data_IF_997171690313
#
_entry.id   IF_997171690313
#
_cell.length_a   1.000
_cell.length_b   1.000
_cell.length_c   1.000
_cell.angle_alpha   90.00
_cell.angle_beta   90.00
_cell.angle_gamma   90.00
#
_symmetry.space_group_name_H-M   'P 1'
#
loop_
_entity.id
_entity.type
_entity.pdbx_description
1 polymer ?
#
# COMPACT_ATOMS: atom_id res chain seq x y z
N UNK A 1 32.96 -15.21 -2.14
CA UNK A 1 33.03 -15.89 -0.67
C UNK A 1 32.53 -15.03 0.20
N UNK A 2 31.89 -14.10 0.28
CA UNK A 2 31.12 -12.38 1.46
C UNK A 2 29.70 -13.32 1.73
N UNK A 3 29.31 -13.46 0.55
CA UNK A 3 27.72 -14.06 1.17
C UNK A 3 26.98 -14.50 2.52
N UNK A 4 27.77 -15.59 2.69
CA UNK A 4 27.32 -16.80 3.68
C UNK A 4 27.75 -15.83 4.89
N UNK A 5 28.67 -15.02 4.83
CA UNK A 5 28.96 -14.40 6.51
C UNK A 5 28.68 -13.27 6.49
N UNK A 6 27.98 -12.89 5.36
CA UNK A 6 27.50 -11.28 5.47
C UNK A 6 25.83 -11.90 5.93
N UNK A 7 25.22 -12.85 5.62
CA UNK A 7 24.34 -13.83 6.13
C UNK A 7 23.78 -13.59 7.80
N UNK A 8 25.05 -14.94 8.07
CA UNK A 8 25.51 -14.85 9.25
C UNK A 8 25.29 -13.25 10.71
N UNK A 9 25.98 -12.46 9.96
CA UNK A 9 26.29 -11.21 10.57
C UNK A 9 25.20 -10.41 10.16
N UNK A 10 23.97 -10.33 9.45
CA UNK A 10 22.17 -10.07 9.06
C UNK A 10 21.68 -10.49 10.08
N UNK A 11 22.04 -11.92 10.17
CA UNK A 11 20.94 -12.15 11.26
C UNK A 11 20.93 -12.15 12.57
N UNK A 12 22.23 -11.55 12.71
CA UNK A 12 22.09 -11.18 14.32
C UNK A 12 21.01 -10.08 14.76
N UNK A 13 20.78 -9.13 13.35
CA UNK A 13 20.16 -8.09 13.66
C UNK A 13 18.49 -8.51 13.72
N UNK A 14 17.98 -10.05 13.09
CA UNK A 14 16.68 -10.93 13.80
C UNK A 14 16.74 -10.98 15.19
N UNK A 15 15.10 -11.31 15.66
CA UNK A 15 14.96 -11.97 16.58
C UNK A 15 15.72 -13.41 16.65
N UNK A 16 16.11 -13.74 17.98
CA UNK A 16 16.52 -14.95 18.30
C UNK A 16 16.25 -16.12 17.69
N UNK A 17 14.79 -16.34 18.18
CA UNK A 17 13.71 -17.20 17.44
C UNK A 17 13.50 -17.33 15.96
N UNK A 18 13.97 -16.32 15.22
CA UNK A 18 13.66 -16.37 13.58
C UNK A 18 14.56 -16.82 12.93
N UNK A 19 15.83 -16.82 13.54
CA UNK A 19 17.14 -17.22 13.01
C UNK A 19 17.29 -18.72 12.41
N UNK A 20 16.99 -19.80 13.41
CA UNK A 20 16.99 -21.13 12.53
C UNK A 20 15.63 -21.40 11.67
N UNK A 21 14.80 -20.30 11.31
CA UNK A 21 13.94 -20.35 9.83
C UNK A 21 14.98 -19.56 8.71
N UNK A 22 16.24 -19.17 9.27
CA UNK A 22 17.43 -18.51 8.23
C UNK A 22 17.52 -20.08 6.75
N UNK A 23 17.77 -19.78 5.75
CA UNK A 23 17.93 -20.87 4.54
C UNK A 23 19.63 -20.93 4.75
N UNK A 24 19.94 -22.12 5.68
CA UNK A 24 21.03 -22.54 5.72
C UNK A 24 21.99 -22.84 4.54
N UNK A 25 22.80 -21.08 3.92
CA UNK A 25 23.32 -21.74 2.34
C UNK A 25 24.28 -22.64 3.01
N UNK A 26 25.10 -22.43 3.75
CA UNK A 26 26.51 -23.42 3.46
C UNK A 26 26.05 -24.69 3.49
N UNK A 27 25.29 -25.49 4.29
CA UNK A 27 24.88 -26.91 3.89
C UNK A 27 24.64 -27.44 2.42
N UNK A 28 23.57 -25.93 2.02
CA UNK A 28 22.82 -26.31 0.39
C UNK A 28 24.38 -26.36 -0.80
N UNK A 29 25.33 -24.86 -0.39
CA UNK A 29 26.41 -24.99 -1.40
C UNK A 29 27.24 -26.31 -1.36
N UNK A 30 26.95 -27.25 -0.09
CA UNK A 30 28.03 -28.33 0.02
C UNK A 30 27.43 -29.38 -0.99
N UNK A 31 26.03 -29.45 -0.97
CA UNK A 31 25.31 -30.40 -1.57
C UNK A 31 24.93 -30.16 -3.49
N UNK A 32 24.98 -28.34 -3.91
CA UNK A 32 25.85 -28.24 -5.05
C UNK A 32 26.90 -29.37 -5.50
N UNK A 33 28.14 -29.24 -4.87
CA UNK A 33 29.08 -30.30 -5.00
C UNK A 33 28.92 -31.42 -5.32
N UNK A 34 28.22 -31.90 -4.96
CA UNK A 34 27.67 -33.62 -5.17
C UNK A 34 26.44 -33.63 -6.68
N UNK A 35 26.02 -32.27 -6.51
CA UNK A 35 25.36 -32.41 -8.06
C UNK A 35 26.15 -32.20 -9.23
N UNK A 36 27.66 -31.91 -8.99
CA UNK A 36 28.89 -31.45 -10.13
C UNK A 36 29.21 -32.92 -10.63
N UNK A 37 29.77 -33.30 -9.49
CA UNK A 37 30.15 -35.05 -9.31
C UNK A 37 29.41 -35.79 -9.99
N UNK A 38 27.89 -35.65 -9.52
CA UNK A 38 26.81 -36.61 -10.59
C UNK A 38 26.56 -36.25 -11.56
N UNK A 39 26.69 -35.33 -12.51
CA UNK A 39 27.04 -34.96 -13.83
C UNK A 39 28.26 -35.30 -14.55
N UNK A 40 29.64 -35.05 -14.15
CA UNK A 40 30.90 -35.10 -14.41
C UNK A 40 30.96 -37.18 -14.26
N UNK A 41 30.50 -37.52 -13.37
CA UNK A 41 30.47 -39.27 -13.44
C UNK A 41 29.75 -39.34 -14.68
N UNK A 42 28.63 -38.76 -15.38
CA UNK A 42 27.82 -39.31 -16.16
C UNK A 42 28.28 -38.69 -17.67
N UNK A 43 29.58 -38.09 -17.80
CA UNK A 43 30.05 -37.26 -19.02
C UNK A 43 28.73 -35.96 -19.14
N UNK A 44 28.12 -35.09 -17.69
CA UNK A 44 27.19 -34.35 -18.63
C UNK A 44 28.59 -33.59 -17.56
N UNK A 45 29.42 -32.71 -18.21
CA UNK A 45 29.83 -31.61 -17.63
C UNK A 45 29.55 -29.97 -18.24
N UNK A 46 29.41 -29.16 -17.18
CA UNK A 46 28.61 -27.65 -17.59
C UNK A 46 29.45 -26.92 -19.21
N UNK A 47 30.45 -27.22 -19.56
CA UNK A 47 31.10 -27.11 -20.95
C UNK A 47 30.18 -27.95 -22.51
N UNK A 48 30.18 -29.04 -21.66
CA UNK A 48 29.17 -30.13 -22.38
C UNK A 48 27.55 -29.61 -22.47
N UNK A 49 26.89 -29.13 -21.77
CA UNK A 49 25.69 -28.76 -21.31
C UNK A 49 25.50 -27.83 -22.34
N UNK A 50 26.18 -26.59 -22.12
CA UNK A 50 25.87 -25.46 -23.10
C UNK A 50 26.39 -25.64 -24.33
N UNK A 51 26.59 -26.54 -25.17
CA UNK A 51 26.80 -27.19 -26.53
C UNK A 51 26.00 -27.98 -26.79
N UNK A 52 25.47 -29.22 -26.35
CA UNK A 52 24.46 -30.09 -26.20
C UNK A 52 22.67 -29.83 -26.41
N UNK A 53 22.65 -28.43 -26.88
CA UNK A 53 21.79 -27.54 -27.12
C UNK A 53 21.61 -27.06 -28.78
N UNK A 54 21.46 -28.27 -29.46
CA UNK A 54 21.66 -27.93 -31.16
C UNK A 54 20.08 -27.70 -31.64
N UNK A 55 19.48 -26.03 -31.96
CA UNK A 55 18.26 -26.00 -32.62
C UNK A 55 17.56 -27.11 -33.74
N UNK A 56 18.71 -27.82 -34.72
CA UNK A 56 18.27 -28.65 -35.67
C UNK A 56 18.31 -30.20 -35.33
N UNK A 57 18.92 -30.68 -34.31
CA UNK A 57 19.25 -32.21 -34.19
C UNK A 57 18.74 -32.95 -32.88
N UNK A 58 19.13 -31.60 -31.84
CA UNK A 58 19.22 -32.31 -30.45
C UNK A 58 18.69 -31.23 -29.47
N UNK A 59 17.63 -31.78 -28.52
CA UNK A 59 17.40 -30.74 -27.64
C UNK A 59 17.38 -31.05 -26.32
N UNK A 60 17.83 -30.68 -25.20
CA UNK A 60 18.32 -30.40 -23.56
C UNK A 60 17.07 -29.45 -23.12
N UNK A 61 16.51 -30.07 -22.52
CA UNK A 61 15.34 -29.49 -21.34
C UNK A 61 15.69 -30.26 -19.51
N UNK A 62 16.25 -28.99 -18.92
CA UNK A 62 16.15 -29.41 -17.47
C UNK A 62 14.84 -28.87 -17.02
N UNK A 63 13.98 -30.25 -16.22
CA UNK A 63 13.19 -29.17 -15.69
C UNK A 63 12.28 -30.69 -14.50
N UNK A 64 11.32 -30.58 -13.50
CA UNK A 64 10.92 -31.00 -12.57
C UNK A 64 9.64 -31.84 -12.90
N UNK A 65 9.68 -33.35 -12.38
CA UNK A 65 8.89 -34.44 -11.95
C UNK A 65 8.16 -34.10 -10.67
N UNK A 66 7.50 -34.64 -10.30
CA UNK A 66 7.12 -35.08 -9.32
C UNK A 66 6.06 -34.30 -8.48
N UNK A 67 6.22 -34.15 -6.74
CA UNK A 67 5.64 -32.83 -5.94
C UNK A 67 6.40 -32.36 -5.06
N UNK A 68 6.21 -31.43 -3.95
CA UNK A 68 7.32 -30.74 -3.33
C UNK A 68 7.65 -31.53 -2.07
N UNK A 69 6.52 -32.65 -1.37
CA UNK A 69 7.21 -33.50 -0.76
C UNK A 69 8.63 -34.65 -1.54
N UNK A 70 8.32 -34.52 -2.63
CA UNK A 70 8.96 -35.63 -3.70
C UNK A 70 9.69 -34.84 -5.13
N UNK A 71 10.18 -33.76 -5.09
CA UNK A 71 11.10 -33.15 -5.97
C UNK A 71 11.81 -34.07 -6.70
N UNK A 72 11.58 -34.48 -8.11
CA UNK A 72 11.74 -35.14 -9.04
C UNK A 72 12.61 -34.25 -10.45
N UNK A 73 13.74 -33.55 -10.25
CA UNK A 73 14.51 -32.90 -11.25
C UNK A 73 15.04 -33.64 -12.09
N UNK A 74 15.11 -33.58 -13.24
CA UNK A 74 15.78 -34.53 -14.45
C UNK A 74 15.74 -33.90 -15.71
N UNK A 75 17.03 -34.09 -16.67
CA UNK A 75 17.07 -33.82 -18.00
C UNK A 75 16.40 -34.71 -18.53
N UNK A 76 15.67 -33.97 -19.89
CA UNK A 76 15.29 -34.48 -20.42
C UNK A 76 16.02 -34.30 -22.23
N UNK A 77 16.81 -35.38 -22.88
CA UNK A 77 17.06 -35.05 -23.87
C UNK A 77 16.20 -35.71 -25.13
N UNK A 78 15.84 -34.67 -25.97
CA UNK A 78 15.04 -34.95 -27.59
C UNK A 78 16.14 -35.05 -28.85
N UNK A 79 16.19 -36.18 -29.39
CA UNK A 79 16.54 -36.07 -30.62
C UNK A 79 15.32 -36.34 -31.89
N UNK A 80 15.39 -35.23 -32.54
CA UNK A 80 14.55 -35.07 -33.61
C UNK A 80 15.80 -35.75 -35.10
N UNK A 81 16.89 -35.65 -35.35
CA UNK A 81 17.19 -36.40 -36.44
C UNK A 81 18.52 -37.42 -35.64
N UNK A 82 18.28 -38.77 -35.54
CA UNK A 82 19.25 -39.45 -35.24
C UNK A 82 20.60 -39.63 -35.87
N UNK A 83 20.79 -39.25 -37.34
CA UNK A 83 21.29 -39.27 -38.61
C UNK A 83 22.44 -38.02 -38.50
N UNK A 84 22.26 -36.69 -37.68
CA UNK A 84 23.04 -35.28 -37.68
C UNK A 84 23.97 -35.91 -36.47
N UNK A 85 23.96 -37.10 -35.66
CA UNK A 85 24.53 -36.84 -34.15
C UNK A 85 26.26 -37.33 -34.52
N UNK A 86 26.77 -36.62 -33.73
CA UNK A 86 28.50 -36.91 -33.93
C UNK A 86 28.68 -38.25 -32.89
N UNK A 87 29.76 -39.20 -33.50
CA UNK A 87 30.20 -40.07 -32.60
C UNK A 87 30.89 -40.19 -31.61
N UNK A 88 31.10 -38.69 -31.07
CA UNK A 88 31.80 -38.30 -29.56
C UNK A 88 29.71 -38.13 -28.29
N UNK A 89 28.85 -37.62 -29.12
CA UNK A 89 28.16 -37.84 -28.75
C UNK A 89 26.89 -38.91 -28.71
N UNK A 90 26.86 -39.50 -29.82
CA UNK A 90 26.53 -41.40 -29.41
C UNK A 90 27.11 -41.93 -28.33
N UNK A 91 28.39 -42.02 -28.13
CA UNK A 91 29.07 -42.61 -26.93
C UNK A 91 28.53 -42.22 -25.70
N UNK A 92 27.98 -40.63 -25.70
CA UNK A 92 27.91 -40.14 -24.58
C UNK A 92 26.64 -40.96 -24.16
N UNK A 93 25.61 -40.62 -24.88
CA UNK A 93 24.07 -40.95 -25.21
C UNK A 93 23.89 -42.25 -24.94
N UNK A 94 25.26 -43.29 -24.86
CA UNK A 94 25.35 -44.72 -24.99
C UNK A 94 25.58 -44.93 -23.05
N UNK A 95 26.36 -44.17 -22.87
CA UNK A 95 26.64 -44.11 -21.24
C UNK A 95 25.51 -43.13 -20.43
N UNK A 96 24.70 -42.34 -20.81
CA UNK A 96 23.50 -42.04 -20.42
C UNK A 96 21.97 -43.14 -20.25
N UNK A 97 21.90 -43.54 -20.88
CA UNK A 97 20.96 -44.79 -21.00
C UNK A 97 21.72 -46.29 -21.05
N UNK A 98 21.41 -46.52 -19.98
CA UNK A 98 21.45 -48.17 -18.98
C UNK A 98 20.68 -49.06 -19.90
N UNK A 99 20.59 -48.60 -21.02
CA UNK A 99 19.01 -49.34 -22.17
C UNK A 99 19.97 -49.39 -23.57
N UNK A 100 20.30 -50.58 -24.15
CA UNK A 100 21.21 -51.10 -25.03
C UNK A 100 19.76 -51.35 -25.75
N UNK A 101 18.68 -50.10 -26.62
CA UNK A 101 18.33 -50.10 -27.78
C UNK A 101 19.01 -49.36 -28.83
N UNK A 102 19.69 -50.25 -29.92
CA UNK A 102 20.04 -49.82 -31.01
C UNK A 102 19.26 -48.97 -31.24
N UNK A 103 20.02 -47.02 -31.67
CA UNK A 103 19.17 -46.40 -31.97
C UNK A 103 17.77 -46.38 -33.55
N UNK A 104 16.81 -46.84 -33.45
CA UNK A 104 16.15 -46.95 -34.22
C UNK A 104 16.10 -45.21 -34.60
N UNK A 105 15.57 -45.25 -35.83
CA UNK A 105 15.27 -44.46 -37.19
C UNK A 105 14.08 -43.34 -36.58
N UNK A 106 13.68 -43.31 -35.76
CA UNK A 106 12.56 -42.37 -34.55
C UNK A 106 13.27 -41.75 -33.70
N UNK A 107 12.45 -40.52 -33.46
CA UNK A 107 12.39 -39.35 -32.57
C UNK A 107 12.79 -40.08 -31.16
N UNK A 108 13.86 -39.76 -30.66
CA UNK A 108 14.34 -40.61 -28.96
C UNK A 108 14.43 -39.44 -28.32
N UNK A 109 13.72 -40.04 -26.98
CA UNK A 109 13.68 -38.78 -25.86
C UNK A 109 14.56 -40.18 -24.81
N UNK A 110 15.18 -39.48 -23.92
CA UNK A 110 16.20 -40.14 -22.89
C UNK A 110 15.65 -39.11 -21.65
N UNK A 111 15.37 -39.82 -20.52
CA UNK A 111 14.91 -39.21 -19.11
C UNK A 111 16.09 -39.39 -18.27
N UNK A 112 16.74 -38.12 -17.64
CA UNK A 112 17.93 -38.68 -17.01
C UNK A 112 17.33 -37.87 -15.95
N UNK A 113 17.48 -38.71 -14.72
CA UNK A 113 16.96 -38.53 -13.23
C UNK A 113 17.92 -38.32 -12.58
N UNK A 114 18.39 -37.07 -11.73
CA UNK A 114 19.63 -37.08 -10.90
C UNK A 114 19.30 -36.90 -9.38
N UNK A 115 19.97 -38.07 -8.63
CA UNK A 115 19.43 -38.29 -7.25
C UNK A 115 20.31 -37.10 -6.50
N UNK A 116 21.71 -36.92 -6.74
CA UNK A 116 22.63 -35.69 -6.29
C UNK A 116 21.65 -34.38 -6.18
N UNK A 117 20.73 -33.92 -7.51
CA UNK A 117 19.83 -32.73 -7.53
C UNK A 117 18.79 -33.15 -6.83
N UNK A 118 18.18 -34.21 -7.10
CA UNK A 118 16.83 -34.88 -5.99
C UNK A 118 16.85 -34.21 -4.32
N UNK A 119 18.50 -34.49 -3.95
CA UNK A 119 18.51 -34.45 -2.64
C UNK A 119 18.89 -32.71 -2.29
N UNK A 120 19.33 -31.65 -3.47
CA UNK A 120 20.06 -30.51 -3.30
C UNK A 120 18.33 -29.91 -3.00
N UNK A 121 17.22 -30.50 -3.88
CA UNK A 121 15.83 -29.74 -4.01
C UNK A 121 15.17 -29.80 -3.15
N UNK A 122 15.14 -31.08 -1.92
CA UNK A 122 14.92 -31.58 -0.91
C UNK A 122 15.19 -30.59 0.26
N UNK A 123 16.37 -30.60 0.00
CA UNK A 123 17.36 -30.13 1.40
C UNK A 123 16.67 -28.69 0.89
N UNK A 124 16.81 -27.47 -0.16
CA UNK A 124 16.32 -26.44 -0.55
C UNK A 124 14.36 -26.29 0.04
N UNK A 125 13.79 -27.63 -0.40
CA UNK A 125 12.32 -27.35 -0.14
C UNK A 125 11.97 -27.24 1.97
N UNK A 126 12.67 -28.10 2.19
CA UNK A 126 13.03 -28.65 3.69
C UNK A 126 12.99 -26.84 4.23
N UNK A 127 14.00 -26.14 3.52
CA UNK A 127 14.60 -24.68 4.33
C UNK A 127 13.36 -23.58 4.15
N UNK A 128 12.71 -23.93 3.23
CA UNK A 128 11.66 -23.21 2.69
C UNK A 128 10.34 -23.14 3.69
N UNK A 129 10.29 -24.50 4.27
CA UNK A 129 9.12 -25.11 4.44
C UNK A 129 9.11 -24.29 6.08
N UNK A 130 10.56 -24.38 6.33
CA UNK A 130 10.92 -23.96 7.86
C UNK A 130 10.57 -22.16 7.62
N UNK A 131 10.82 -21.95 6.76
CA UNK A 131 10.64 -20.24 6.69
C UNK A 131 9.11 -20.04 6.54
N UNK A 132 8.32 -20.90 5.82
CA UNK A 132 6.70 -21.25 5.90
C UNK A 132 6.14 -20.70 7.15
N UNK A 133 6.66 -22.10 7.82
CA UNK A 133 6.21 -21.83 9.16
C UNK A 133 6.13 -20.97 10.13
N UNK A 134 7.40 -20.01 9.89
CA UNK A 134 7.44 -18.88 10.55
C UNK A 134 6.30 -18.10 10.48
N UNK A 135 6.46 -17.93 8.91
CA UNK A 135 5.63 -16.73 8.11
C UNK A 135 3.97 -17.07 8.60
N UNK A 136 3.80 -18.11 9.31
CA UNK A 136 2.13 -18.26 9.11
C UNK A 136 2.14 -18.25 10.51
N UNK A 137 3.04 -18.42 11.60
CA UNK A 137 3.08 -17.93 12.83
C UNK A 137 3.32 -16.40 13.07
N UNK A 138 3.89 -15.64 12.63
CA UNK A 138 3.87 -14.48 12.71
C UNK A 138 2.82 -13.67 12.13
N UNK A 139 1.88 -14.32 11.31
CA UNK A 139 0.71 -13.98 10.47
C UNK A 139 -0.10 -14.05 11.64
N UNK A 140 -0.41 -15.01 12.18
CA UNK A 140 -1.27 -15.18 13.28
C UNK A 140 -0.78 -14.06 14.60
N UNK A 141 0.31 -14.40 15.23
CA UNK A 141 0.72 -13.03 16.23
C UNK A 141 0.64 -11.77 15.62
N UNK A 142 0.89 -10.75 14.55
CA UNK A 142 0.37 -9.44 13.98
C UNK A 142 -0.91 -9.50 14.11
N UNK A 143 -1.42 -10.46 13.60
CA UNK A 143 -2.73 -10.25 13.70
C UNK A 143 -3.68 -9.70 14.70
N UNK A 144 -3.06 -10.70 16.19
CA UNK A 144 -3.71 -10.93 17.47
C UNK A 144 -2.90 -9.54 17.99
N UNK A 145 -2.02 -9.10 17.28
CA UNK A 145 -1.00 -7.93 18.36
C UNK A 145 -2.60 -6.36 17.38
N UNK A 146 -2.41 -6.32 16.30
CA UNK A 146 -3.40 -5.69 15.78
C UNK A 146 -5.02 -5.31 15.95
N UNK A 147 -5.36 -6.58 16.42
CA UNK A 147 -6.78 -6.87 17.35
C UNK A 147 -6.94 -6.19 18.55
N UNK A 148 -5.54 -6.57 19.00
CA UNK A 148 -5.61 -6.35 20.62
C UNK A 148 -5.18 -3.89 20.44
N UNK A 149 -4.44 -3.62 19.82
CA UNK A 149 -4.43 -2.53 19.38
C UNK A 149 -5.40 -1.83 19.12
N UNK A 150 -5.97 -2.14 18.07
CA UNK A 150 -7.93 -1.63 18.12
C UNK A 150 -8.24 -1.72 19.29
N UNK A 151 -8.51 -2.62 19.81
CA UNK A 151 -9.21 -2.84 20.90
C UNK A 151 -8.95 -1.94 22.12
N UNK A 152 -7.36 -1.46 22.11
CA UNK A 152 -7.54 -0.24 22.96
C UNK A 152 -7.17 0.98 22.41
N UNK A 153 -7.06 1.12 21.19
CA UNK A 153 -7.43 2.96 20.53
C UNK A 153 -8.91 2.93 20.61
N UNK A 154 -10.03 1.95 20.69
CA UNK A 154 -11.32 2.21 20.62
C UNK A 154 -11.92 3.06 22.21
N UNK A 155 -10.77 2.37 23.13
CA UNK A 155 -11.11 3.15 24.55
C UNK A 155 -10.31 4.26 24.78
N UNK A 156 -9.03 4.33 23.97
CA UNK A 156 -8.12 5.74 24.44
C UNK A 156 -8.50 6.64 23.75
N UNK A 157 -8.79 6.40 22.31
CA UNK A 157 -8.99 7.56 21.29
C UNK A 157 -10.47 7.77 21.12
N UNK A 158 -11.54 7.59 21.99
CA UNK A 158 -12.86 7.99 21.90
C UNK A 158 -13.05 9.45 22.29
N UNK A 159 -13.97 10.10 21.42
CA UNK A 159 -14.16 11.49 21.32
C UNK A 159 -14.25 12.21 22.82
N UNK A 160 -14.77 11.27 23.69
CA UNK A 160 -14.59 11.58 25.06
C UNK A 160 -13.79 11.91 25.64
N UNK A 161 -12.41 11.19 25.50
CA UNK A 161 -11.10 10.98 25.85
C UNK A 161 -10.45 12.10 24.80
N UNK A 162 -9.73 12.80 26.37
CA UNK A 162 -8.36 13.90 26.21
C UNK A 162 -7.57 13.66 25.05
N UNK A 163 -7.25 12.35 24.99
CA UNK A 163 -5.85 11.55 24.20
C UNK A 163 -6.34 11.57 22.55
N UNK A 164 -7.45 12.04 22.45
CA UNK A 164 -8.17 11.53 20.92
C UNK A 164 -7.19 12.61 19.90
N UNK A 165 -7.02 13.92 20.42
CA UNK A 165 -6.54 14.77 19.49
C UNK A 165 -4.91 14.87 19.50
N UNK A 166 -4.36 13.73 20.78
CA UNK A 166 -3.04 13.59 20.63
C UNK A 166 -3.18 12.62 19.88
N UNK A 167 -3.83 11.64 19.81
CA UNK A 167 -3.31 10.46 18.98
C UNK A 167 -3.85 10.86 17.47
N UNK A 168 -4.95 11.53 16.85
CA UNK A 168 -4.70 12.44 15.87
C UNK A 168 -3.99 12.82 14.97
N UNK A 169 -2.95 13.35 16.14
CA UNK A 169 -1.90 13.98 15.83
C UNK A 169 -0.53 13.37 15.20
N UNK A 170 -0.34 11.85 16.08
CA UNK A 170 0.01 10.57 16.03
C UNK A 170 -0.53 10.17 14.69
N UNK A 171 -1.40 9.99 14.46
CA UNK A 171 -1.92 9.29 12.97
C UNK A 171 -1.99 10.02 12.24
N UNK A 172 -1.58 11.47 11.84
CA UNK A 172 -1.57 12.33 10.95
C UNK A 172 -0.40 12.10 10.59
N UNK A 173 0.87 12.34 11.34
CA UNK A 173 2.17 12.33 11.37
C UNK A 173 2.64 10.81 10.42
N UNK A 174 1.65 9.55 11.12
CA UNK A 174 2.09 8.37 10.96
C UNK A 174 1.54 8.38 9.28
N UNK A 175 0.62 8.76 8.68
CA UNK A 175 0.17 8.26 7.38
C UNK A 175 0.95 9.69 6.76
N UNK A 176 1.46 10.58 6.59
CA UNK A 176 2.48 11.30 6.04
C UNK A 176 4.32 10.41 6.19
N UNK A 177 4.28 10.15 6.60
CA UNK A 177 5.45 9.38 6.91
C UNK A 177 6.09 8.49 5.56
N UNK A 178 4.67 7.53 4.71
CA UNK A 178 5.14 7.08 3.52
C UNK A 178 5.32 6.18 4.03
N UNK A 179 5.21 5.45 5.41
CA UNK A 179 5.51 3.65 5.93
C UNK A 179 5.30 2.72 5.39
N UNK A 180 3.68 2.87 5.40
CA UNK A 180 3.10 1.91 4.84
C UNK A 180 3.14 1.58 3.50
N UNK A 181 3.61 2.56 2.77
CA UNK A 181 3.51 2.35 1.17
C UNK A 181 5.16 1.88 0.75
N UNK A 182 6.16 1.68 1.38
CA UNK A 182 7.34 1.25 1.54
C UNK A 182 7.37 -0.08 2.24
N UNK A 183 7.09 -0.12 3.23
CA UNK A 183 6.74 -1.64 4.22
C UNK A 183 5.87 -2.97 3.16
N UNK A 184 4.75 -2.18 2.69
CA UNK A 184 3.94 -3.08 1.62
C UNK A 184 4.79 -2.93 0.15
N UNK A 185 5.79 -2.90 -0.30
CA UNK A 185 6.40 -2.50 -1.41
C UNK A 185 6.83 -3.54 -1.71
N UNK A 186 6.32 -4.84 -2.35
CA UNK A 186 6.86 -6.13 -2.16
C UNK A 186 7.80 -6.46 -3.56
N UNK A 187 7.85 -5.25 -4.24
CA UNK A 187 8.90 -5.83 -5.88
C UNK A 187 10.15 -6.02 -5.49
N UNK A 188 10.20 -5.72 -4.23
CA UNK A 188 11.91 -5.44 -3.71
C UNK A 188 12.44 -5.96 -2.64
N UNK A 189 12.30 -7.56 -2.36
CA UNK A 189 12.32 -7.97 -1.15
C UNK A 189 13.92 -7.67 -1.01
N UNK A 190 14.52 -6.61 -0.70
CA UNK A 190 16.04 -6.63 -1.27
C UNK A 190 16.45 -5.81 0.41
N UNK A 191 17.73 -6.08 0.66
CA UNK A 191 18.51 -5.26 2.03
C UNK A 191 18.12 -3.71 1.91
N UNK A 192 17.94 -3.15 0.97
CA UNK A 192 18.19 -1.68 0.19
C UNK A 192 16.44 -1.25 0.74
N UNK A 193 15.64 -2.45 0.06
CA UNK A 193 14.37 -1.44 0.91
C UNK A 193 13.57 -2.09 1.91
N UNK A 194 14.28 -2.96 3.03
CA UNK A 194 14.62 -2.83 4.63
C UNK A 194 15.05 -1.86 4.94
N UNK A 195 16.90 -1.37 4.62
CA UNK A 195 16.86 0.02 5.54
C UNK A 195 16.05 1.17 5.17
N UNK A 196 15.44 1.22 4.01
CA UNK A 196 14.88 2.75 3.65
C UNK A 196 13.53 2.35 4.20
N UNK A 197 13.12 1.25 4.78
CA UNK A 197 11.45 1.23 5.06
C UNK A 197 11.95 1.33 6.86
N UNK A 198 13.59 0.96 7.29
CA UNK A 198 13.79 1.55 8.33
C UNK A 198 13.86 2.50 8.78
N UNK A 199 14.88 3.57 7.97
CA UNK A 199 15.21 4.98 7.91
C UNK A 199 13.84 5.77 8.02
N UNK A 200 12.80 5.32 7.49
CA UNK A 200 11.53 6.25 7.35
C UNK A 200 10.64 5.80 8.29
N UNK A 201 10.96 5.14 9.34
CA UNK A 201 9.73 4.36 10.23
C UNK A 201 10.66 5.17 11.68
N UNK A 202 12.31 5.67 11.59
CA UNK A 202 12.56 5.76 12.36
C UNK A 202 12.47 7.43 12.39
N UNK A 203 12.41 8.14 10.99
CA UNK A 203 11.91 9.51 10.53
C UNK A 203 11.22 10.07 11.57
N UNK A 204 9.85 8.58 11.19
CA UNK A 204 8.26 8.90 12.23
C UNK A 204 8.81 8.98 13.46
N UNK A 205 9.40 8.05 14.42
CA UNK A 205 9.87 7.92 15.40
C UNK A 205 10.20 9.18 16.08
N UNK A 206 11.38 9.84 15.34
CA UNK A 206 12.28 11.32 15.81
C UNK A 206 10.96 12.22 15.49
N UNK A 207 10.06 12.48 15.06
CA UNK A 207 9.04 13.12 14.94
C UNK A 207 8.13 13.08 15.97
N UNK A 208 7.94 11.52 16.28
CA UNK A 208 6.69 11.97 17.59
C UNK A 208 7.91 12.67 18.55
N UNK A 209 9.02 12.57 18.91
CA UNK A 209 9.92 12.56 20.46
C UNK A 209 10.03 13.84 19.73
N UNK A 210 10.34 14.61 18.57
CA UNK A 210 10.44 16.31 19.00
C UNK A 210 9.15 17.16 19.08
N UNK A 211 7.81 16.08 18.57
CA UNK A 211 6.80 16.64 19.06
C UNK A 211 6.23 16.51 20.59
N UNK A 212 7.13 15.70 20.90
CA UNK A 212 6.87 15.20 22.49
C UNK A 212 5.45 14.78 22.77
N UNK A 213 5.00 13.69 21.48
CA UNK A 213 3.77 13.17 21.74
C UNK A 213 3.69 12.12 23.09
N UNK A 214 4.19 11.54 22.95
CA UNK A 214 3.95 10.39 24.20
C UNK A 214 3.91 10.89 25.43
N UNK A 215 4.25 11.87 25.91
CA UNK A 215 4.31 12.38 27.14
C UNK A 215 3.15 13.37 27.25
N UNK A 216 2.18 13.78 26.33
CA UNK A 216 1.26 14.53 25.94
C UNK A 216 -0.01 13.87 26.17
N UNK A 217 0.15 12.34 25.81
CA UNK A 217 -0.44 11.05 26.14
C UNK A 217 -1.33 11.12 27.78
N UNK A 218 -2.31 11.27 28.37
CA UNK A 218 -2.42 11.42 29.95
C UNK A 218 -2.46 9.67 30.45
N UNK A 219 -3.40 9.42 29.92
CA UNK A 219 -3.51 7.46 30.00
C UNK A 219 -2.36 6.77 30.06
N UNK A 220 -2.22 6.19 31.08
CA UNK A 220 -1.32 5.08 31.43
C UNK A 220 -1.96 4.08 29.79
N UNK A 221 -3.29 3.48 29.86
CA UNK A 221 -3.42 3.15 28.72
C UNK A 221 -3.23 3.05 26.98
N UNK A 222 -3.12 4.73 26.99
CA UNK A 222 -2.76 5.38 25.81
C UNK A 222 -0.80 5.04 25.36
N UNK A 223 0.19 5.28 26.62
CA UNK A 223 1.08 5.02 26.13
C UNK A 223 1.65 3.35 26.07
N UNK A 224 0.19 3.04 27.02
CA UNK A 224 0.78 1.38 26.40
C UNK A 224 0.31 0.98 25.07
N UNK A 225 -0.91 1.59 24.35
CA UNK A 225 -1.31 1.39 23.09
C UNK A 225 -0.14 1.95 21.86
N UNK A 226 0.50 3.23 21.97
CA UNK A 226 1.43 3.69 21.61
C UNK A 226 2.30 3.04 21.53
N UNK A 227 3.22 2.53 22.24
CA UNK A 227 4.35 1.44 22.86
C UNK A 227 4.01 -0.02 21.59
N UNK A 228 2.84 -0.33 22.04
CA UNK A 228 2.05 -1.55 21.02
C UNK A 228 2.11 -0.93 19.60
N UNK A 229 1.63 -0.26 19.32
CA UNK A 229 1.81 0.35 18.05
C UNK A 229 3.32 0.57 17.14
N UNK A 230 4.30 1.08 18.07
CA UNK A 230 5.33 1.41 17.31
C UNK A 230 6.36 -0.22 16.98
N UNK A 231 6.01 -1.26 18.53
CA UNK A 231 6.72 -2.63 18.61
C UNK A 231 5.47 -3.29 17.49
N UNK A 232 4.34 -3.29 16.76
CA UNK A 232 3.87 -3.72 15.75
C UNK A 232 4.84 -3.45 14.52
N UNK A 233 5.46 -1.87 14.34
CA UNK A 233 5.47 -1.55 13.44
C UNK A 233 7.11 -1.97 13.07
N UNK A 234 8.14 -1.94 14.00
CA UNK A 234 9.33 -2.28 14.77
C UNK A 234 9.39 -3.58 13.68
N UNK A 235 8.54 -4.50 14.73
CA UNK A 235 8.38 -6.26 14.38
C UNK A 235 8.21 -6.25 12.69
N UNK A 236 7.30 -5.73 12.33
CA UNK A 236 6.60 -6.06 10.41
C UNK A 236 7.96 -5.62 9.84
N UNK A 237 8.89 -4.53 10.44
CA UNK A 237 10.58 -3.97 9.20
C UNK A 237 11.32 -5.26 9.40
N UNK A 238 11.67 -6.05 10.89
CA UNK A 238 12.30 -6.47 11.01
C UNK A 238 11.79 -8.23 9.90
N UNK A 239 10.67 -8.08 10.00
CA UNK A 239 10.32 -9.41 9.65
C UNK A 239 10.41 -9.58 7.77
N UNK A 240 9.80 -8.28 7.51
CA UNK A 240 10.69 -7.65 6.14
C UNK A 240 12.53 -8.18 5.81
N UNK A 241 13.05 -7.74 6.77
CA UNK A 241 14.12 -8.17 6.28
C UNK A 241 14.67 -9.69 6.71
N UNK A 242 14.13 -9.78 7.53
CA UNK A 242 13.84 -12.18 7.13
C UNK A 242 13.53 -12.45 5.55
N UNK A 243 12.25 -11.91 5.13
CA UNK A 243 12.10 -11.98 4.12
C UNK A 243 13.39 -12.01 2.87
N UNK A 244 13.53 -10.37 2.92
CA UNK A 244 14.87 -10.23 2.09
C UNK A 244 15.89 -11.29 2.43
N UNK A 245 16.27 -11.38 3.50
CA UNK A 245 17.58 -12.49 3.96
C UNK A 245 17.16 -13.74 3.14
N UNK A 246 16.04 -14.46 3.11
CA UNK A 246 15.82 -15.71 2.61
C UNK A 246 15.18 -15.01 1.07
N UNK A 247 14.72 -14.65 0.59
CA UNK A 247 14.72 -14.27 -0.79
C UNK A 247 16.06 -14.21 -1.22
N UNK A 248 16.98 -13.87 -1.28
CA UNK A 248 18.09 -13.43 -1.49
C UNK A 248 19.42 -14.50 -1.42
N UNK A 249 19.02 -14.98 -0.32
CA UNK A 249 19.93 -16.47 -0.29
C UNK A 249 19.30 -17.82 -0.97
N UNK A 250 17.83 -17.61 -1.28
CA UNK A 250 17.53 -18.59 -2.00
C UNK A 250 17.89 -18.11 -3.68
N UNK A 251 17.80 -16.63 -4.41
CA UNK A 251 17.80 -16.39 -5.65
C UNK A 251 19.60 -17.14 -5.74
N UNK A 252 20.68 -16.59 -4.60
CA UNK A 252 21.86 -16.57 -4.80
C UNK A 252 22.13 -18.20 -4.38
N UNK A 253 21.39 -19.05 -3.97
CA UNK A 253 21.51 -20.49 -4.20
C UNK A 253 21.35 -21.23 -5.72
N UNK A 254 20.41 -20.91 -6.25
CA UNK A 254 19.74 -21.17 -7.21
C UNK A 254 20.82 -20.34 -8.39
N UNK A 255 21.22 -19.35 -8.86
CA UNK A 255 22.23 -19.03 -9.73
C UNK A 255 23.40 -19.57 -9.29
N UNK A 256 23.88 -20.29 -8.15
CA UNK A 256 24.97 -20.79 -7.84
C UNK A 256 24.75 -22.24 -8.72
N UNK A 257 23.68 -22.62 -8.31
CA UNK A 257 23.28 -24.11 -8.74
C UNK A 257 23.68 -24.07 -10.61
N UNK A 258 23.21 -23.14 -11.54
CA UNK A 258 23.05 -22.90 -12.59
C UNK A 258 24.75 -23.01 -13.00
N UNK A 259 25.42 -21.69 -12.37
CA UNK A 259 26.96 -21.47 -12.61
C UNK A 259 27.58 -22.77 -12.72
N UNK A 260 27.51 -23.79 -11.86
CA UNK A 260 28.06 -25.27 -11.26
C UNK A 260 28.09 -26.24 -12.18
N UNK A 261 26.20 -26.29 -12.28
CA UNK A 261 25.65 -27.52 -13.08
C UNK A 261 25.57 -26.95 -14.97
N UNK A 262 25.87 -25.90 -15.00
CA UNK A 262 25.39 -25.59 -16.36
C UNK A 262 23.86 -25.87 -16.68
N UNK A 263 23.18 -26.17 -15.68
CA UNK A 263 21.27 -26.50 -15.79
C UNK A 263 20.71 -25.00 -15.38
N UNK A 264 19.25 -25.10 -15.65
CA UNK A 264 18.55 -23.80 -15.63
C UNK A 264 17.63 -23.69 -14.12
N UNK A 265 17.58 -24.40 -13.46
CA UNK A 265 17.26 -24.48 -12.04
C UNK A 265 16.45 -22.61 -11.71
N UNK A 266 17.34 -21.84 -11.95
CA UNK A 266 16.43 -20.25 -11.58
C UNK A 266 15.38 -19.88 -12.35
N UNK A 267 15.09 -20.73 -13.38
CA UNK A 267 13.73 -20.12 -14.59
C UNK A 267 12.75 -21.35 -13.86
N UNK A 268 13.40 -22.65 -13.66
CA UNK A 268 12.56 -23.99 -13.69
C UNK A 268 11.60 -24.01 -11.97
N UNK A 269 12.61 -23.97 -10.87
CA UNK A 269 12.39 -23.99 -9.81
C UNK A 269 11.70 -23.47 -9.24
N UNK A 270 11.13 -22.12 -9.49
CA UNK A 270 10.33 -21.23 -9.11
C UNK A 270 8.89 -21.59 -9.51
N UNK A 271 9.20 -22.14 -11.16
CA UNK A 271 7.51 -22.78 -11.62
C UNK A 271 7.11 -23.68 -11.20
N UNK A 272 7.72 -24.80 -10.52
CA UNK A 272 7.36 -25.79 -9.90
C UNK A 272 6.98 -25.82 -8.44
N UNK A 273 7.76 -24.79 -7.64
CA UNK A 273 7.79 -24.77 -6.57
C UNK A 273 6.54 -23.43 -6.19
N UNK A 274 6.40 -22.59 -6.93
CA UNK A 274 4.77 -21.51 -6.97
C UNK A 274 3.83 -22.28 -6.24
N UNK A 275 3.71 -23.77 -6.23
CA UNK A 275 1.91 -24.11 -5.97
C UNK A 275 2.20 -24.38 -3.81
N UNK A 276 3.03 -24.42 -3.62
CA UNK A 276 3.16 -25.01 -2.12
C UNK A 276 4.11 -24.32 -1.04
N UNK A 277 5.01 -23.69 -1.79
CA UNK A 277 6.21 -22.84 -1.22
C UNK A 277 6.44 -21.88 -1.23
N UNK A 278 5.71 -21.36 -0.23
CA UNK A 278 5.22 -19.61 -0.34
C UNK A 278 6.04 -18.64 -0.94
N UNK A 279 6.07 -17.99 -2.28
CA UNK A 279 6.72 -16.91 -2.97
C UNK A 279 6.43 -15.68 -2.18
N UNK A 280 6.66 -15.73 -0.67
CA UNK A 280 6.59 -14.75 0.45
C UNK A 280 4.91 -13.96 0.10
N UNK A 281 4.52 -14.56 -0.47
CA UNK A 281 2.84 -13.26 -0.57
C UNK A 281 2.56 -12.85 0.49
N UNK A 282 2.85 -11.41 0.45
CA UNK A 282 1.81 -10.24 1.54
C UNK A 282 1.25 -10.36 2.20
N UNK A 283 1.90 -10.95 3.16
CA UNK A 283 1.76 -11.12 5.10
C UNK A 283 1.91 -9.13 5.22
N UNK A 284 3.03 -8.79 4.75
CA UNK A 284 3.18 -7.00 5.32
C UNK A 284 2.55 -6.46 4.45
N UNK A 285 1.97 -6.55 3.14
CA UNK A 285 0.58 -5.63 2.96
C UNK A 285 -0.28 -6.08 3.75
N UNK A 286 -0.88 -7.32 3.60
CA UNK A 286 -2.09 -7.63 4.47
C UNK A 286 -2.48 -7.05 5.62
N UNK A 287 -0.83 -7.35 6.56
CA UNK A 287 -1.44 -6.45 7.85
C UNK A 287 -1.34 -5.21 7.87
N UNK A 288 -0.32 -4.66 7.27
CA UNK A 288 -0.41 -3.03 6.72
C UNK A 288 -1.75 -2.61 6.24
N UNK A 289 -2.33 -3.01 5.70
CA UNK A 289 -3.99 -2.67 5.16
C UNK A 289 -4.96 -3.50 6.29
N UNK A 290 -4.97 -3.97 7.29
CA UNK A 290 -5.59 -4.52 8.28
C UNK A 290 -5.00 -3.39 9.38
N UNK A 291 -3.74 -2.84 9.55
CA UNK A 291 -3.47 -1.72 10.42
C UNK A 291 -4.57 -0.24 9.78
N UNK A 292 -4.02 -0.12 8.65
CA UNK A 292 -4.50 1.28 7.80
C UNK A 292 -5.89 1.80 7.85
N UNK A 293 -6.60 0.02 7.40
CA UNK A 293 -8.73 -0.28 7.06
C UNK A 293 -8.99 0.30 8.98
N UNK A 294 -8.52 -0.14 10.05
CA UNK A 294 -8.61 -0.31 11.02
C UNK A 294 -8.42 0.84 12.12
N UNK A 295 -7.19 1.26 11.76
CA UNK A 295 -6.78 3.03 11.97
C UNK A 295 -7.81 3.95 11.64
N UNK A 296 -7.76 4.13 10.40
CA UNK A 296 -9.01 5.38 9.38
C UNK A 296 -10.01 5.33 10.52
N UNK A 297 -10.76 4.00 10.65
CA UNK A 297 -11.85 3.82 11.50
C UNK A 297 -12.23 4.06 12.75
N UNK A 298 -10.84 3.75 13.48
CA UNK A 298 -10.84 4.49 15.00
C UNK A 298 -10.50 5.78 15.24
N UNK A 299 -9.47 6.56 14.55
CA UNK A 299 -9.00 7.88 14.53
C UNK A 299 -9.19 8.63 13.16
N UNK A 300 -10.66 8.74 13.06
CA UNK A 300 -11.14 9.68 11.59
C UNK A 300 -10.33 10.97 11.80
N UNK A 301 -9.40 11.24 10.72
CA UNK A 301 -8.40 12.55 10.55
C UNK A 301 -10.28 13.93 9.90
N UNK A 302 -9.91 14.96 10.28
CA UNK A 302 -10.77 16.33 10.03
C UNK A 302 -10.65 16.47 8.67
N UNK A 303 -9.55 16.49 7.87
CA UNK A 303 -9.66 16.67 6.36
C UNK A 303 -10.17 15.59 5.53
N UNK A 304 -10.70 14.32 6.00
CA UNK A 304 -11.62 13.52 5.16
C UNK A 304 -13.38 14.13 5.13
N UNK A 305 -13.23 15.06 6.09
CA UNK A 305 -14.92 15.44 5.93
C UNK A 305 -14.95 16.77 5.71
N UNK A 306 -13.55 17.66 4.70
CA UNK A 306 -13.90 19.02 4.44
C UNK A 306 -14.54 18.91 3.45
N UNK A 307 -14.62 19.85 3.17
CA UNK A 307 -16.04 20.71 2.17
C UNK A 307 -15.05 21.26 0.81
N UNK A 308 -15.28 20.75 -0.30
CA UNK A 308 -14.04 20.72 -1.14
C UNK A 308 -14.65 21.93 -1.71
N UNK A 309 -15.29 22.65 -1.41
CA UNK A 309 -15.34 24.66 -1.74
C UNK A 309 -15.12 25.17 -1.00
N UNK A 310 -14.80 25.23 0.09
CA UNK A 310 -14.05 26.20 1.50
C UNK A 310 -12.73 25.54 1.84
N UNK A 311 -12.68 24.10 1.42
CA UNK A 311 -11.24 23.32 1.91
C UNK A 311 -11.38 23.54 3.85
N UNK A 312 -12.06 22.83 4.41
CA UNK A 312 -12.90 23.25 5.82
C UNK A 312 -14.01 22.47 6.08
N UNK A 313 -13.63 21.46 7.34
CA UNK A 313 -14.75 20.92 7.96
C UNK A 313 -16.11 21.07 7.53
N UNK A 314 -16.92 20.32 7.06
CA UNK A 314 -18.13 19.94 6.20
C UNK A 314 -19.42 21.02 7.44
N UNK A 315 -19.96 22.17 7.55
CA UNK A 315 -21.02 22.73 8.85
C UNK A 315 -22.08 22.36 7.99
N UNK A 316 -22.98 21.75 8.62
CA UNK A 316 -24.29 21.38 8.12
C UNK A 316 -24.26 20.64 6.41
N UNK A 317 -23.75 19.26 6.63
CA UNK A 317 -23.27 18.92 5.63
C UNK A 317 -25.06 18.10 4.56
N UNK A 318 -24.42 18.87 3.23
CA UNK A 318 -25.56 18.46 2.66
C UNK A 318 -25.10 17.22 1.76
N UNK A 319 -26.08 16.35 1.68
CA UNK A 319 -25.74 15.50 -0.02
C UNK A 319 -26.20 15.38 -1.05
N UNK A 320 -25.36 15.79 -1.41
CA UNK A 320 -26.25 15.78 -3.33
C UNK A 320 -26.55 14.20 -3.57
N UNK A 321 -27.52 14.41 -4.97
CA UNK A 321 -27.85 13.12 -5.04
C UNK A 321 -26.88 12.15 -5.75
N UNK A 322 -25.62 13.13 -6.06
CA UNK A 322 -24.37 12.22 -6.75
C UNK A 322 -23.47 11.83 -5.66
N UNK A 323 -24.28 11.76 -4.29
CA UNK A 323 -23.33 11.37 -2.75
C UNK A 323 -22.20 12.51 -2.34
N UNK A 324 -21.67 13.40 -3.17
CA UNK A 324 -20.60 14.28 -2.87
C UNK A 324 -21.36 15.06 -1.31
N UNK A 325 -20.63 15.84 -0.67
CA UNK A 325 -21.05 16.87 0.64
C UNK A 325 -20.09 18.08 0.33
N UNK A 326 -21.04 19.12 0.74
CA UNK A 326 -20.53 20.26 1.35
C UNK A 326 -21.31 20.63 2.15
N UNK A 327 -20.91 21.91 2.55
CA UNK A 327 -21.34 22.51 3.25
C UNK A 327 -22.67 23.62 2.31
N UNK A 328 -24.04 23.96 3.96
CA UNK A 328 -25.03 24.14 3.02
C UNK A 328 -25.01 25.48 2.75
N UNK A 329 -23.66 26.18 3.13
CA UNK A 329 -23.57 27.75 3.11
C UNK A 329 -22.75 27.55 2.02
N UNK A 330 -22.34 26.78 1.33
CA UNK A 330 -21.53 27.20 -0.35
C UNK A 330 -23.04 26.33 -0.63
N UNK A 331 -23.16 25.82 -0.77
CA UNK A 331 -23.73 25.59 -2.11
C UNK A 331 -24.85 26.21 -2.52
N UNK A 332 -25.49 27.16 -1.05
CA UNK A 332 -26.58 28.31 -1.05
C UNK A 332 -25.55 29.63 -1.95
N UNK A 333 -24.24 29.62 -2.07
CA UNK A 333 -23.53 30.70 -3.04
C UNK A 333 -23.57 30.25 -4.07
N UNK A 334 -23.14 28.73 -4.27
CA UNK A 334 -23.31 28.13 -5.78
C UNK A 334 -24.54 28.38 -6.80
N UNK A 335 -25.10 28.01 -5.53
CA UNK A 335 -27.10 27.85 -6.33
C UNK A 335 -27.38 29.62 -7.00
N UNK A 336 -26.92 30.43 -6.07
CA UNK A 336 -26.64 31.95 -6.27
C UNK A 336 -25.57 32.34 -7.52
N UNK A 337 -24.91 31.98 -7.72
CA UNK A 337 -23.69 31.83 -9.05
C UNK A 337 -24.78 31.28 -9.90
N UNK A 338 -25.54 30.76 -9.65
CA UNK A 338 -25.56 29.42 -11.30
C UNK A 338 -25.38 28.48 -11.24
N UNK A 339 -24.19 28.12 -11.03
CA UNK A 339 -23.88 27.30 -10.67
C UNK A 339 -24.44 26.07 -10.32
N UNK A 340 -25.43 24.85 -11.11
CA UNK A 340 -26.39 23.49 -10.81
C UNK A 340 -25.65 22.77 -10.63
N UNK A 341 -24.00 22.41 -10.83
CA UNK A 341 -23.58 21.18 -11.20
C UNK A 341 -22.94 21.17 -10.25
N UNK A 342 -22.42 19.52 -9.98
CA UNK A 342 -21.97 19.44 -8.58
C UNK A 342 -20.77 19.88 -9.11
N UNK A 343 -19.70 20.62 -7.83
CA UNK A 343 -18.32 21.33 -8.23
C UNK A 343 -17.19 19.66 -8.35
N UNK A 344 -17.51 18.55 -8.28
CA UNK A 344 -16.74 17.45 -8.10
C UNK A 344 -16.66 16.36 -8.99
N UNK A 345 -18.32 15.99 -9.67
CA UNK A 345 -18.24 14.87 -10.12
C UNK A 345 -19.06 15.99 -11.64
N UNK A 346 -19.44 17.12 -11.54
CA UNK A 346 -20.32 17.74 -12.56
C UNK A 346 -21.46 17.10 -12.64
N UNK A 347 -21.93 16.48 -12.50
CA UNK A 347 -23.30 15.76 -12.74
C UNK A 347 -24.08 16.91 -12.62
N UNK A 348 -25.05 16.68 -13.36
CA UNK A 348 -26.05 18.14 -14.45
C UNK A 348 -27.00 18.19 -12.85
N UNK A 349 -27.49 19.07 -12.68
CA UNK A 349 -28.63 19.99 -11.90
C UNK A 349 -28.62 19.31 -10.04
N UNK A 350 -27.47 18.85 -9.86
CA UNK A 350 -27.17 18.21 -8.31
C UNK A 350 -27.10 19.16 -7.31
N UNK A 351 -26.47 20.22 -7.52
CA UNK A 351 -27.04 21.64 -6.66
C UNK A 351 -27.71 21.96 -7.05
N UNK A 352 -28.43 22.13 -8.01
CA UNK A 352 -29.87 23.19 -8.05
C UNK A 352 -30.98 22.03 -7.75
N UNK A 353 -30.87 21.01 -7.49
CA UNK A 353 -32.36 19.68 -6.63
C UNK A 353 -31.69 19.87 -5.30
N UNK A 354 -31.03 20.32 -5.13
CA UNK A 354 -30.58 20.11 -3.29
C UNK A 354 -31.43 21.01 -2.42
N UNK A 355 -32.08 20.60 -1.75
CA UNK A 355 -32.66 21.15 -0.59
C UNK A 355 -32.49 20.96 0.62
N UNK A 356 -33.25 21.29 1.48
CA UNK A 356 -33.28 21.42 2.92
C UNK A 356 -32.70 19.73 3.34
N UNK A 357 -34.05 18.43 2.99
CA UNK A 357 -33.96 17.15 3.31
C UNK A 357 -32.81 16.67 2.29
N UNK A 358 -31.86 16.99 2.10
CA UNK A 358 -30.34 16.68 1.63
C UNK A 358 -29.61 16.58 2.77
N UNK A 359 -30.12 17.67 4.10
CA UNK A 359 -29.49 17.40 5.29
C UNK A 359 -28.66 15.99 5.26
N UNK A 360 -27.63 16.01 5.61
CA UNK A 360 -26.88 14.86 6.33
C UNK A 360 -27.02 14.73 7.78
N UNK A 361 -27.82 14.44 8.23
CA UNK A 361 -27.72 14.37 9.71
C UNK A 361 -27.13 13.36 10.33
N UNK A 362 -26.60 12.45 10.15
CA UNK A 362 -26.12 11.21 10.75
C UNK A 362 -24.31 11.47 10.28
N UNK A 363 -23.79 12.39 9.83
CA UNK A 363 -22.91 12.95 9.26
C UNK A 363 -22.67 14.12 10.21
N UNK A 364 -23.54 15.07 9.93
CA UNK A 364 -23.22 16.11 11.18
C UNK A 364 -23.38 15.72 12.62
N UNK A 365 -24.17 14.69 13.03
CA UNK A 365 -23.86 14.18 14.56
C UNK A 365 -22.71 13.64 14.39
N UNK A 366 -22.07 12.40 13.81
CA UNK A 366 -20.76 12.75 13.96
C UNK A 366 -19.60 13.72 14.13
N UNK A 367 -19.60 14.56 12.63
CA UNK A 367 -18.69 15.41 13.25
C UNK A 367 -18.72 16.40 14.26
N UNK A 368 -20.02 16.45 15.08
CA UNK A 368 -20.01 17.32 15.75
C UNK A 368 -19.54 16.64 17.43
N UNK A 369 -19.77 15.03 17.57
CA UNK A 369 -19.20 14.45 18.18
C UNK A 369 -17.33 14.10 18.00
N UNK A 370 -16.91 14.49 17.09
CA UNK A 370 -15.74 13.70 16.99
C UNK A 370 -14.48 15.10 16.82
N UNK A 371 -15.04 15.96 15.98
CA UNK A 371 -14.42 17.45 15.41
C UNK A 371 -15.06 18.55 16.68
N UNK A 372 -15.03 18.53 17.38
CA UNK A 372 -16.06 19.56 18.25
C UNK A 372 -15.09 20.80 17.78
N UNK A 373 -13.36 20.94 18.20
CA UNK A 373 -12.75 21.82 17.55
C UNK A 373 -13.17 22.87 16.50
N UNK A 374 -12.49 21.49 15.68
CA UNK A 374 -12.54 21.93 14.02
C UNK A 374 -14.51 22.59 13.30
N UNK A 375 -15.44 22.17 13.96
CA UNK A 375 -16.69 22.28 13.97
C UNK A 375 -17.13 24.01 14.72
N UNK A 376 -16.31 24.24 15.62
CA UNK A 376 -16.36 25.40 16.81
C UNK A 376 -15.72 26.46 16.34
N UNK A 377 -14.63 25.84 15.49
CA UNK A 377 -13.95 27.05 14.48
C UNK A 377 -14.35 27.49 13.17
N UNK A 378 -15.31 26.49 12.74
CA UNK A 378 -15.62 26.84 11.65
C UNK A 378 -17.18 27.45 11.42
N UNK A 379 -17.70 27.36 12.41
CA UNK A 379 -18.95 28.01 12.90
C UNK A 379 -18.56 29.95 13.18
N UNK A 380 -17.23 29.67 14.24
CA UNK A 380 -16.49 30.89 14.19
C UNK A 380 -16.70 32.17 12.49
N UNK A 381 -15.74 30.85 11.66
CA UNK A 381 -15.37 31.70 9.85
C UNK A 381 -17.00 32.08 10.06
N UNK A 382 -17.83 31.25 10.12
CA UNK A 382 -19.05 31.30 8.79
C UNK A 382 -19.64 32.56 9.45
N UNK A 383 -19.50 32.82 10.80
CA UNK A 383 -20.18 34.36 11.55
C UNK A 383 -19.12 35.48 11.30
N UNK A 384 -17.83 35.53 11.09
CA UNK A 384 -16.97 36.79 10.97
C UNK A 384 -17.16 36.72 9.25
N UNK A 385 -17.87 35.76 7.94
CA UNK A 385 -17.63 35.76 6.76
C UNK A 385 -19.30 36.49 6.74
N UNK A 386 -20.00 35.96 7.49
CA UNK A 386 -21.72 36.86 7.34
C UNK A 386 -21.47 37.91 7.79
N UNK A 387 -20.73 38.53 9.09
CA UNK A 387 -21.09 39.80 9.66
C UNK A 387 -19.84 40.70 8.69
N UNK A 388 -19.29 40.26 7.59
CA UNK A 388 -18.55 41.05 6.46
C UNK A 388 -19.37 41.24 5.71
N UNK A 389 -20.03 40.41 5.04
CA UNK A 389 -21.15 40.58 4.25
C UNK A 389 -22.25 41.68 4.35
N UNK A 390 -22.97 41.54 5.67
CA UNK A 390 -23.69 42.43 5.89
C UNK A 390 -23.46 43.91 6.25
N UNK A 391 -21.99 43.71 6.57
CA UNK A 391 -21.19 45.39 6.74
C UNK A 391 -21.47 46.20 5.32
N UNK A 392 -20.55 44.97 4.47
CA UNK A 392 -20.49 45.18 3.09
C UNK A 392 -21.77 45.91 2.37
N UNK A 393 -22.79 44.98 2.17
CA UNK A 393 -24.64 45.80 2.17
C UNK A 393 -24.80 47.03 2.90
N UNK A 394 -24.68 47.19 4.00
CA UNK A 394 -24.87 47.78 4.68
C UNK A 394 -23.89 49.13 4.14
N UNK A 395 -22.61 49.09 3.89
CA UNK A 395 -22.19 50.11 3.02
C UNK A 395 -22.44 50.64 1.56
N UNK A 396 -22.91 49.23 1.21
CA UNK A 396 -23.31 49.68 -0.61
C UNK A 396 -24.97 50.10 -0.19
N UNK A 397 -25.86 49.85 0.92
CA UNK A 397 -27.08 50.81 0.85
C UNK A 397 -27.41 52.12 1.20
N UNK A 398 -26.15 52.69 2.27
CA UNK A 398 -25.42 53.82 2.73
C UNK A 398 -24.74 54.66 1.46
N UNK A 399 -24.00 53.99 0.00
CA UNK A 399 -23.81 54.81 -1.23
C UNK A 399 -24.86 54.53 -2.34
N UNK A 400 -25.69 53.99 -2.06
CA UNK A 400 -27.28 53.91 -3.03
C UNK A 400 -28.37 55.14 -2.64
N UNK A 401 -27.62 55.47 -1.49
CA UNK A 401 -28.61 56.30 -0.77
C UNK A 401 -27.69 57.94 -0.98
N UNK A 402 -27.09 58.54 -2.45
CA UNK A 402 -26.24 59.51 -2.33
C UNK A 402 -27.83 60.29 -2.34
N UNK A 403 -27.18 61.59 -1.71
CA UNK A 403 -27.85 62.82 -1.48
C UNK A 403 -28.81 63.04 -3.19
N UNK A 404 -28.26 62.87 -4.45
CA UNK A 404 -28.69 63.24 -5.37
C UNK A 404 -30.71 63.29 -5.87
N UNK A 405 -30.97 61.86 -5.14
CA UNK A 405 -32.58 61.54 -4.75
C UNK A 405 -33.47 62.40 -4.12
N UNK A 406 -32.95 63.31 -3.08
CA UNK A 406 -33.75 64.40 -1.90
C UNK A 406 -33.28 65.87 -2.94
N UNK A 407 -32.63 66.20 -3.87
CA UNK A 407 -32.45 67.16 -4.84
C UNK A 407 -33.75 67.15 -5.59
N UNK A 408 -33.74 65.90 -6.31
CA UNK A 408 -34.80 65.75 -7.44
C UNK A 408 -35.90 65.70 -6.49
N UNK A 409 -36.53 65.26 -5.81
CA UNK A 409 -37.56 65.42 -4.59
C UNK A 409 -37.92 66.89 -4.52
N UNK A 410 -36.99 67.57 -4.14
CA UNK A 410 -36.82 69.04 -3.61
C UNK A 410 -37.62 69.45 -4.85
N UNK A 411 -36.81 69.74 -6.14
CA UNK A 411 -37.12 70.46 -6.72
C UNK A 411 -38.42 69.72 -7.80
N UNK A 412 -39.16 68.63 -7.47
CA UNK A 412 -40.76 68.59 -7.91
C UNK A 412 -41.47 69.03 -7.07
N UNK A 413 -41.36 68.77 -5.55
CA UNK A 413 -41.98 69.87 -4.77
C UNK A 413 -42.29 71.34 -4.89
N UNK A 414 -41.17 72.03 -4.87
CA UNK A 414 -41.05 73.30 -5.68
C UNK A 414 -41.88 73.77 -7.39
N UNK A 415 -41.79 72.87 -8.30
CA UNK A 415 -42.67 73.10 -9.30
C UNK A 415 -44.06 72.91 -9.18
N UNK A 416 -44.38 72.27 -8.65
CA UNK A 416 -45.86 72.05 -7.82
C UNK A 416 -46.66 73.05 -6.96
N UNK A 417 -45.47 74.35 -6.25
CA UNK A 417 -46.25 75.31 -5.58
C UNK A 417 -46.05 76.37 -6.46
N UNK A 418 -45.66 76.51 -7.70
CA UNK A 418 -45.63 77.65 -8.46
C UNK A 418 -46.62 77.33 -9.25
N UNK A 419 -47.59 76.31 -9.93
CA UNK A 419 -48.61 75.90 -10.25
C UNK A 419 -49.74 76.21 -9.94
N UNK A 420 -49.75 76.06 -8.73
CA UNK A 420 -51.26 76.47 -7.90
C UNK A 420 -51.31 77.72 -7.14
N UNK A 421 -50.69 78.52 -7.35
CA UNK A 421 -50.25 80.04 -7.34
C UNK A 421 -50.84 81.01 -8.24
N UNK A 422 -51.62 80.47 -9.41
CA UNK A 422 -52.15 80.44 -10.85
C UNK A 422 -53.87 80.63 -10.60
N UNK A 423 -54.10 79.54 -10.18
CA UNK A 423 -55.30 79.04 -10.35
C UNK A 423 -56.50 79.26 -8.88
N UNK A 424 -55.90 80.62 -8.20
CA UNK A 424 -57.12 80.90 -6.91
C UNK A 424 -57.51 82.28 -7.08
N UNK A 425 -57.27 82.66 -8.08
CA UNK A 425 -57.99 84.42 -7.96
C UNK A 425 -58.74 84.37 -9.29
N UNK A 426 -59.60 83.12 -9.76
CA UNK A 426 -60.98 83.42 -10.42
C UNK A 426 -61.68 82.81 -9.88
N UNK A 427 -62.93 83.61 -9.51
CA UNK A 427 -64.40 83.50 -9.41
C UNK A 427 -64.35 82.71 -8.13
N UNK A 428 -64.91 83.87 -6.99
CA UNK A 428 -66.21 84.22 -6.42
C UNK A 428 -66.85 85.35 -6.62
N UNK A 429 -68.31 85.23 -7.18
CA UNK A 429 -68.96 86.87 -7.38
C UNK A 429 -70.25 87.07 -6.03
N UNK A 430 -70.10 88.08 -5.80
CA UNK A 430 -70.98 89.28 -5.48
C UNK A 430 -70.90 90.63 -5.06
#
# INVERSE_FOLDING_TARGET
MKFGKQMESAALDLPENWRPHLIHYKSLKKSIRLVVDELEARGLSSSRISTLDTEEAMRMHYTFDGNIEDPQPYIKITINDPTAISEADEYTLTKLTSITEKLNNGPLSIKIQLVRDSEFFHLLLHELSHAALLHDQEKRRFTTDVNTLESQLTVVACPQKKDMYVWREIFSKYMQACCITEIANEAQYTTASYEQSHQKFQLFADELIKANLANRLSSKQSKQALNKFLAIHTQLIRFKHFQALNQTAMIKILKKHDKRSGLSATSEFPAFAKSSVVFMNSILASILNIIQTKLVTIVPQPDDYDCPVCLSIAWRPIRLECGHVFCVRCLIKAHRKRLYNCPVCRQVNAVGNADANNLDQSLQNFMLRYFPKEIKAKRKENEEEQAKMDREKMQHNRQAISPQRIVQYQHSVQRNRTTLSHRETSCVVM
#
